data_IF_762408073161
#
_entry.id   IF_762408073161
#
_cell.length_a   1.000
_cell.length_b   1.000
_cell.length_c   1.000
_cell.angle_alpha   90.00
_cell.angle_beta   90.00
_cell.angle_gamma   90.00
#
_symmetry.space_group_name_H-M   'P 1'
#
loop_
_entity.id
_entity.type
_entity.pdbx_description
1 polymer ?
#
# COMPACT_ATOMS: atom_id res chain seq x y z
N UNK A 1 0.04 -15.79 13.87
CA UNK A 1 -0.63 -14.99 12.96
C UNK A 1 0.08 -13.91 13.80
N UNK A 2 0.23 -12.81 12.32
CA UNK A 2 0.62 -11.47 12.66
C UNK A 2 -0.30 -10.94 12.28
N UNK A 3 -0.50 -9.45 12.48
CA UNK A 3 -1.36 -8.18 12.08
C UNK A 3 -0.33 -7.41 11.46
N UNK A 4 -0.96 -6.54 10.45
CA UNK A 4 -0.11 -5.97 10.03
C UNK A 4 -0.93 -4.99 9.44
N UNK A 5 -0.61 -4.17 10.00
CA UNK A 5 -1.55 -2.66 9.44
C UNK A 5 -0.92 -1.93 8.61
N UNK A 6 -1.92 -1.31 7.52
CA UNK A 6 -2.13 -0.76 6.70
C UNK A 6 -2.48 0.39 6.33
N UNK A 7 -1.91 1.32 5.73
CA UNK A 7 -2.38 2.34 4.95
C UNK A 7 -2.06 3.03 3.57
N UNK A 8 -2.75 3.66 2.96
CA UNK A 8 -2.15 4.05 1.41
C UNK A 8 -2.55 5.84 1.04
N UNK A 9 -2.09 6.20 -0.12
CA UNK A 9 -2.24 7.24 -0.29
C UNK A 9 -2.70 7.89 -1.34
N UNK A 10 -3.52 8.12 -2.18
CA UNK A 10 -4.06 8.49 -3.67
C UNK A 10 -4.36 9.43 -4.30
N UNK A 11 -4.62 9.81 -5.57
CA UNK A 11 -4.92 11.34 -5.93
C UNK A 11 -6.08 11.70 -5.99
N UNK A 12 -7.20 11.08 -5.85
CA UNK A 12 -8.19 11.29 -5.26
C UNK A 12 -9.34 10.27 -4.53
N UNK A 13 -10.55 10.78 -4.41
CA UNK A 13 -11.72 9.61 -3.84
C UNK A 13 -12.65 9.10 -5.06
N UNK A 14 -12.53 9.55 -6.39
CA UNK A 14 -12.90 9.50 -7.16
C UNK A 14 -12.77 7.95 -8.54
N UNK A 15 -13.46 8.03 -9.21
CA UNK A 15 -12.90 6.66 -10.21
C UNK A 15 -11.54 7.20 -10.64
N UNK A 16 -10.97 6.88 -11.53
CA UNK A 16 -9.63 6.77 -11.81
C UNK A 16 -8.54 7.71 -10.59
N UNK A 17 -8.84 7.33 -9.41
CA UNK A 17 -7.79 7.57 -8.67
C UNK A 17 -6.55 6.35 -8.57
N UNK A 18 -5.03 6.86 -8.42
CA UNK A 18 -4.01 6.76 -8.67
C UNK A 18 -3.28 6.43 -7.43
N UNK A 19 -2.90 5.06 -6.99
CA UNK A 19 -1.71 5.10 -5.98
C UNK A 19 -1.00 6.04 -5.79
N UNK A 20 -0.15 6.78 -4.97
CA UNK A 20 0.81 7.69 -4.44
C UNK A 20 1.82 6.60 -3.96
N UNK A 21 1.14 6.51 -2.59
CA UNK A 21 2.18 5.73 -1.64
C UNK A 21 1.43 4.47 -0.61
N UNK A 22 1.94 3.51 0.37
CA UNK A 22 1.60 3.32 1.01
C UNK A 22 2.95 2.46 1.86
N UNK A 23 2.46 2.29 3.19
CA UNK A 23 3.02 1.92 4.12
C UNK A 23 2.07 0.80 5.19
N UNK A 24 3.44 0.08 5.47
CA UNK A 24 2.65 -1.58 6.25
C UNK A 24 4.01 -1.15 7.15
N UNK A 25 3.20 -1.75 8.67
CA UNK A 25 3.86 -1.76 9.78
C UNK A 25 3.36 -2.97 10.71
N UNK A 26 4.44 -4.03 11.43
CA UNK A 26 3.75 -5.23 12.34
C UNK A 26 3.18 -4.65 13.81
N UNK A 27 2.31 -5.34 13.88
CA UNK A 27 1.32 -5.27 15.47
C UNK A 27 2.46 -5.01 16.25
N UNK A 28 3.95 -5.58 16.39
CA UNK A 28 4.57 -5.46 17.28
C UNK A 28 5.77 -4.05 17.19
N UNK A 29 5.60 -3.48 15.67
CA UNK A 29 6.32 -1.93 15.61
C UNK A 29 7.00 -2.39 14.58
N UNK A 30 8.18 -3.55 15.01
CA UNK A 30 9.41 -3.96 14.80
C UNK A 30 9.76 -4.27 13.30
N UNK A 31 8.84 -4.10 11.94
CA UNK A 31 8.98 -4.17 11.14
C UNK A 31 7.86 -3.13 10.38
N UNK A 32 8.64 -2.62 8.99
CA UNK A 32 7.97 -1.28 8.45
C UNK A 32 8.94 -1.47 7.21
N UNK A 33 7.14 -1.39 6.49
CA UNK A 33 7.65 -1.03 5.05
C UNK A 33 7.01 0.36 4.56
N UNK A 34 7.88 0.79 3.04
CA UNK A 34 7.18 2.12 3.14
C UNK A 34 7.67 2.08 1.33
N UNK A 35 6.50 2.40 0.73
CA UNK A 35 6.87 2.48 -0.86
C UNK A 35 6.44 4.07 -1.21
N UNK A 36 6.87 4.77 -2.21
CA UNK A 36 5.98 5.63 -3.39
C UNK A 36 6.44 5.61 -4.60
N UNK A 37 5.30 5.61 -5.15
CA UNK A 37 5.11 5.39 -6.61
C UNK A 37 5.82 6.47 -7.73
N UNK A 38 6.37 6.56 -8.36
CA UNK A 38 6.16 7.49 -9.52
C UNK A 38 5.87 7.20 -10.53
N UNK A 39 5.57 7.92 -11.85
CA UNK A 39 5.05 7.83 -13.02
C UNK A 39 3.71 7.14 -13.06
N UNK A 40 2.95 6.98 -11.89
CA UNK A 40 1.83 6.25 -11.86
C UNK A 40 0.81 7.54 -12.15
N UNK A 41 1.04 8.48 -11.76
CA UNK A 41 0.35 9.69 -11.42
C UNK A 41 0.81 10.92 -12.42
N UNK A 42 -0.07 11.93 -12.46
CA UNK A 42 0.59 13.20 -12.74
C UNK A 42 -0.05 14.27 -11.47
N UNK A 43 0.84 14.91 -11.31
CA UNK A 43 0.32 16.39 -10.20
C UNK A 43 -0.96 16.84 -10.77
N UNK A 44 -0.95 17.38 -11.78
CA UNK A 44 -2.59 17.65 -11.94
C UNK A 44 -3.88 16.37 -11.71
N UNK A 45 -3.71 15.22 -11.87
CA UNK A 45 -4.89 14.19 -11.51
C UNK A 45 -5.17 14.42 -9.46
N UNK A 46 -4.06 14.69 -8.95
CA UNK A 46 -4.54 14.72 -7.43
C UNK A 46 -5.04 16.35 -7.23
N UNK A 47 -6.33 16.23 -6.37
CA UNK A 47 -7.37 16.93 -5.75
C UNK A 47 -6.79 17.93 -4.93
N UNK A 48 -7.18 18.74 -4.53
CA UNK A 48 -6.30 19.89 -3.65
C UNK A 48 -5.93 19.50 -2.49
N UNK A 49 -6.67 18.73 -1.36
CA UNK A 49 -6.16 18.30 -0.39
C UNK A 49 -5.36 17.27 -0.43
N UNK A 50 -4.90 16.76 -1.61
CA UNK A 50 -3.59 15.53 -1.93
C UNK A 50 -2.51 16.78 -1.95
N UNK A 51 -2.35 17.72 -2.60
CA UNK A 51 -1.09 18.86 -3.26
C UNK A 51 -0.68 19.14 -2.19
N UNK A 52 -1.91 20.05 -0.81
CA UNK A 52 -1.70 21.01 0.02
C UNK A 52 -1.20 20.10 1.59
N UNK A 53 -1.91 18.47 1.66
CA UNK A 53 -1.18 17.73 2.97
C UNK A 53 -1.17 16.40 2.77
N UNK A 54 -0.93 15.91 1.36
CA UNK A 54 0.02 14.34 1.18
C UNK A 54 1.20 14.52 0.37
N UNK A 55 1.20 15.63 -1.04
CA UNK A 55 2.39 15.55 -1.37
C UNK A 55 3.53 15.82 -0.58
N UNK A 56 3.48 17.34 0.41
CA UNK A 56 4.07 17.70 1.14
C UNK A 56 4.93 16.58 2.16
N UNK A 57 4.55 15.62 2.45
CA UNK A 57 4.21 14.29 3.57
C UNK A 57 5.26 13.43 2.99
N UNK A 58 5.76 13.38 1.96
CA UNK A 58 6.50 11.78 0.95
C UNK A 58 7.39 12.53 1.37
N UNK A 59 8.63 11.45 1.56
CA UNK A 59 10.09 10.90 2.04
C UNK A 59 10.55 11.87 0.66
N UNK A 60 10.51 11.23 -0.71
CA UNK A 60 10.76 12.21 -1.83
C UNK A 60 12.17 11.97 -1.79
N UNK A 61 12.72 10.50 -1.04
CA UNK A 61 13.24 9.78 -1.18
C UNK A 61 14.15 8.38 -1.69
N UNK A 62 14.50 8.91 -2.93
CA UNK A 62 15.56 7.89 -4.32
C UNK A 62 14.10 6.63 -4.99
N UNK A 63 14.37 7.07 -6.27
CA UNK A 63 14.11 6.06 -7.12
C UNK A 63 12.48 5.82 -6.86
N UNK A 64 11.08 5.93 -8.50
CA UNK A 64 10.32 6.03 -8.16
C UNK A 64 9.80 4.54 -8.00
N UNK A 65 8.99 3.65 -7.24
CA UNK A 65 8.98 2.37 -7.33
C UNK A 65 8.09 2.61 -8.31
N UNK A 66 8.31 1.92 -9.70
CA UNK A 66 7.33 1.17 -10.80
C UNK A 66 6.29 -0.05 -10.24
N UNK A 67 5.36 -0.07 -10.82
CA UNK A 67 4.71 -0.84 -9.78
C UNK A 67 5.02 -2.63 -10.13
N UNK A 68 5.40 -3.46 -11.03
CA UNK A 68 6.26 -4.25 -10.71
C UNK A 68 7.01 -4.48 -10.25
N UNK A 69 8.08 -3.28 -9.54
CA UNK A 69 9.34 -3.38 -8.79
C UNK A 69 7.74 -3.09 -7.42
N UNK A 70 7.04 -2.29 -6.97
CA UNK A 70 6.43 -3.03 -5.45
C UNK A 70 5.84 -4.14 -5.56
N UNK A 71 4.88 -4.63 -6.20
CA UNK A 71 4.68 -6.54 -6.19
C UNK A 71 5.76 -7.26 -5.46
N UNK A 72 6.91 -7.41 -6.37
CA UNK A 72 7.62 -7.67 -5.54
C UNK A 72 8.54 -7.69 -4.36
N UNK A 73 8.71 -6.26 -4.13
CA UNK A 73 9.20 -5.80 -2.67
C UNK A 73 8.28 -6.15 -1.79
N UNK A 74 6.92 -5.49 -2.13
CA UNK A 74 5.67 -5.83 -1.05
C UNK A 74 5.82 -7.50 -0.86
N UNK A 75 5.70 -8.20 -2.01
CA UNK A 75 5.61 -9.79 -2.00
C UNK A 75 6.84 -10.39 -1.03
N UNK A 76 7.96 -9.84 -1.01
CA UNK A 76 9.06 -10.71 -0.90
C UNK A 76 9.27 -10.09 1.24
N UNK A 77 8.70 -8.76 1.38
CA UNK A 77 8.75 -8.55 2.63
C UNK A 77 7.45 -8.92 3.77
N UNK A 78 6.33 -9.09 2.78
CA UNK A 78 5.22 -9.88 3.19
C UNK A 78 6.18 -11.53 3.96
N UNK A 79 6.13 -12.12 2.56
CA UNK A 79 7.31 -13.95 3.13
C UNK A 79 8.16 -13.50 4.22
N UNK A 80 8.90 -12.78 4.07
CA UNK A 80 10.18 -12.52 4.55
C UNK A 80 9.27 -12.64 6.10
N UNK A 81 8.63 -12.31 6.67
CA UNK A 81 7.58 -11.66 8.34
C UNK A 81 7.87 -13.20 8.48
N UNK A 82 8.11 -14.42 7.78
CA UNK A 82 8.05 -15.86 7.87
C UNK A 82 6.90 -16.21 9.54
N UNK A 83 5.79 -15.57 9.23
CA UNK A 83 4.56 -16.25 9.53
C UNK A 83 3.00 -15.80 8.57
N UNK A 84 2.05 -16.53 9.19
CA UNK A 84 0.77 -16.28 8.56
C UNK A 84 0.74 -14.77 8.60
N UNK A 85 0.42 -13.89 7.96
CA UNK A 85 0.12 -12.58 8.17
C UNK A 85 -1.47 -12.34 7.76
N UNK A 86 -2.76 -11.23 8.88
CA UNK A 86 -3.63 -10.56 8.35
C UNK A 86 -3.20 -9.10 8.12
N UNK A 87 -3.40 -8.46 7.52
CA UNK A 87 -3.28 -7.33 7.15
C UNK A 87 -4.85 -6.23 7.59
N UNK A 88 -4.38 -5.72 8.22
CA UNK A 88 -5.57 -4.82 8.92
C UNK A 88 -6.09 -3.31 8.48
N UNK A 89 -6.82 -2.79 8.57
CA UNK A 89 -7.24 -1.64 7.66
C UNK A 89 -8.50 -1.01 8.47
N UNK A 90 -8.69 0.51 8.60
CA UNK A 90 -9.63 1.05 9.08
C UNK A 90 -10.28 1.42 8.23
N UNK A 91 -10.22 1.51 6.68
CA UNK A 91 -10.90 1.81 5.37
C UNK A 91 -10.78 0.62 4.39
N UNK A 92 -11.71 -0.29 4.88
CA UNK A 92 -12.29 -0.86 3.81
C UNK A 92 -12.81 -0.73 2.38
N UNK A 93 -13.37 0.66 2.40
CA UNK A 93 -13.46 1.03 1.11
C UNK A 93 -12.60 1.66 0.06
N UNK A 94 -11.60 2.26 0.64
CA UNK A 94 -10.54 2.67 0.25
C UNK A 94 -9.12 2.07 0.39
N UNK A 95 -8.60 1.84 1.10
CA UNK A 95 -7.37 1.12 1.13
C UNK A 95 -7.31 -0.13 0.34
N UNK A 96 -8.25 -1.15 0.69
CA UNK A 96 -8.35 -2.36 0.25
C UNK A 96 -7.86 -2.51 -1.03
N UNK A 97 -8.90 -1.78 -1.76
CA UNK A 97 -8.93 -1.87 -3.25
C UNK A 97 -7.20 -2.02 -3.87
N UNK A 98 -6.29 -1.55 -3.11
CA UNK A 98 -5.25 -1.07 -3.30
C UNK A 98 -3.99 -2.44 -3.21
N UNK A 99 -4.61 -3.07 -2.35
CA UNK A 99 -3.96 -4.39 -2.21
C UNK A 99 -4.64 -5.38 -3.16
N UNK A 100 -5.82 -5.62 -3.33
CA UNK A 100 -6.34 -6.09 -4.42
C UNK A 100 -5.71 -5.96 -6.02
N UNK A 101 -5.66 -4.80 -5.92
CA UNK A 101 -5.10 -4.28 -7.35
C UNK A 101 -3.79 -3.99 -7.83
N UNK A 102 -2.54 -4.25 -6.51
CA UNK A 102 -1.15 -4.57 -6.21
C UNK A 102 -0.89 -5.92 -6.71
N UNK A 103 -1.76 -6.96 -5.89
CA UNK A 103 -1.64 -8.35 -6.02
C UNK A 103 -3.01 -8.78 -7.24
N UNK A 104 -2.92 -8.09 -7.89
CA UNK A 104 -3.86 -8.40 -9.07
C UNK A 104 -3.56 -9.24 -9.47
N UNK A 105 -2.45 -9.82 -10.37
CA UNK A 105 -1.43 -11.18 -11.18
C UNK A 105 -2.14 -12.09 -10.48
N UNK A 106 -2.25 -12.81 -11.77
CA UNK A 106 -2.27 -14.49 -11.39
C UNK A 106 -0.78 -14.62 -10.35
N UNK A 107 -0.64 -15.77 -9.69
CA UNK A 107 0.81 -15.79 -8.69
C UNK A 107 1.40 -15.07 -7.84
N UNK A 108 0.49 -13.74 -7.91
CA UNK A 108 1.27 -12.65 -7.43
C UNK A 108 1.23 -12.14 -5.32
N UNK A 109 0.00 -13.02 -5.26
CA UNK A 109 -0.53 -12.85 -4.10
C UNK A 109 0.16 -13.40 -2.49
N UNK A 110 1.06 -13.22 -2.00
CA UNK A 110 1.92 -13.32 -1.23
C UNK A 110 1.20 -15.13 0.02
N UNK A 111 2.13 -15.98 -0.18
CA UNK A 111 1.13 -17.23 0.12
C UNK A 111 0.71 -17.28 1.65
N UNK A 112 1.40 -16.56 2.63
CA UNK A 112 1.60 -16.24 3.82
C UNK A 112 0.48 -15.20 4.50
N UNK A 113 -0.31 -14.52 3.17
CA UNK A 113 -1.40 -13.56 3.64
C UNK A 113 -2.78 -13.66 3.21
N UNK A 114 -3.71 -13.60 4.34
CA UNK A 114 -4.83 -13.55 4.25
C UNK A 114 -5.57 -13.11 3.08
N UNK A 115 -6.37 -13.86 2.33
CA UNK A 115 -7.11 -13.22 1.27
C UNK A 115 -8.16 -12.38 1.80
N UNK A 116 -8.83 -12.09 3.10
CA UNK A 116 -9.51 -10.99 3.91
C UNK A 116 -8.92 -10.03 4.94
N UNK A 117 -9.07 -8.86 5.02
CA UNK A 117 -8.25 -7.85 5.75
C UNK A 117 -9.28 -8.58 6.90
N UNK A 118 -8.86 -7.45 8.45
CA UNK A 118 -8.95 -7.37 9.36
C UNK A 118 -9.45 -5.95 9.45
N UNK A 119 -10.71 -5.61 9.92
CA UNK A 119 -11.29 -4.57 9.59
C UNK A 119 -11.10 -3.47 11.24
N UNK A 120 -10.64 -2.52 11.83
CA UNK A 120 -10.39 -2.11 12.84
C UNK A 120 -11.86 -1.22 13.34
N UNK A 121 -12.53 -1.05 14.04
CA UNK A 121 -13.90 -0.65 14.55
C UNK A 121 -14.07 0.53 15.43
#
# INVERSE_FOLDING_TARGET
>A
MLHVFFDTEFTDLGKGSKLISIGLVTEDGNHQFYAELAGTYELSECCDFVRETVLPQLEGGSVPMDPPTLVHRLGEWLLGLGESVQLVTDSLAWDWPWILEIFWEKDSWPRNVLSQPLILG
#
